data_IF_381959240052
#
_entry.id   IF_381959240052
#
_cell.length_a   1.000
_cell.length_b   1.000
_cell.length_c   1.000
_cell.angle_alpha   90.00
_cell.angle_beta   90.00
_cell.angle_gamma   90.00
#
_symmetry.space_group_name_H-M   'P 1'
#
loop_
_entity.id
_entity.type
_entity.pdbx_description
1 polymer ?
#
# COMPACT_ATOMS: atom_id res chain seq x y z
N UNK A 1 -13.07 5.22 15.81
CA UNK A 1 -13.02 5.80 14.56
C UNK A 1 -12.70 4.48 13.39
N UNK A 2 -12.13 3.32 13.25
CA UNK A 2 -11.91 2.18 12.33
C UNK A 2 -13.85 1.80 12.16
N UNK A 3 -14.40 1.44 13.35
CA UNK A 3 -15.80 0.88 13.26
C UNK A 3 -16.65 2.06 12.62
N UNK A 4 -16.89 3.24 12.65
CA UNK A 4 -17.66 4.08 11.90
C UNK A 4 -16.89 4.48 10.85
N UNK A 5 -15.59 4.27 10.07
CA UNK A 5 -15.28 4.23 9.13
C UNK A 5 -15.95 2.82 8.24
N UNK A 6 -16.11 2.14 8.67
CA UNK A 6 -16.75 0.69 7.77
C UNK A 6 -18.40 0.89 7.96
N UNK A 7 -18.79 1.67 8.65
CA UNK A 7 -20.26 2.00 8.82
C UNK A 7 -20.48 2.92 7.74
N UNK A 8 -19.76 3.89 7.25
CA UNK A 8 -19.81 4.81 6.52
C UNK A 8 -19.76 4.27 5.35
N UNK A 9 -18.80 3.33 5.06
CA UNK A 9 -18.10 2.26 4.05
C UNK A 9 -19.60 1.40 3.02
N UNK A 10 -19.85 1.21 4.77
CA UNK A 10 -21.66 0.41 4.05
C UNK A 10 -22.29 1.17 3.54
N UNK A 11 -23.11 2.15 4.18
CA UNK A 11 -23.85 2.70 3.95
C UNK A 11 -23.74 4.09 2.48
N UNK A 12 -22.69 4.08 2.12
CA UNK A 12 -22.56 4.50 0.71
C UNK A 12 -22.37 3.32 -0.46
N UNK A 13 -21.50 2.35 -0.46
CA UNK A 13 -21.43 1.75 -1.14
C UNK A 13 -22.59 0.34 -1.31
N UNK A 14 -22.88 0.15 -0.17
CA UNK A 14 -24.13 -1.18 -0.06
C UNK A 14 -23.16 -2.53 0.35
N UNK A 15 -22.00 -2.25 0.03
CA UNK A 15 -21.22 -3.86 0.18
C UNK A 15 -20.40 -3.90 1.25
N UNK A 16 -20.04 -4.89 1.81
CA UNK A 16 -18.92 -5.73 2.33
C UNK A 16 -17.78 -4.86 2.78
N UNK A 17 -17.65 -3.44 3.97
CA UNK A 17 -16.55 -2.93 4.36
C UNK A 17 -15.47 -3.53 4.09
N UNK A 18 -15.63 -4.60 4.46
CA UNK A 18 -13.98 -5.06 4.17
C UNK A 18 -13.12 -5.96 3.10
N UNK A 19 -14.38 -6.16 1.97
CA UNK A 19 -14.05 -6.05 0.63
C UNK A 19 -13.68 -4.86 -0.04
N UNK A 20 -14.43 -4.12 -0.06
CA UNK A 20 -13.93 -2.43 -0.03
C UNK A 20 -12.48 -2.24 0.35
N UNK A 21 -12.01 -2.52 1.85
CA UNK A 21 -10.55 -2.40 2.56
C UNK A 21 -9.71 -3.07 1.77
N UNK A 22 -10.04 -4.37 1.84
CA UNK A 22 -9.21 -5.31 0.59
C UNK A 22 -8.71 -4.79 -0.51
N UNK A 23 -9.52 -4.49 -1.36
CA UNK A 23 -9.88 -3.92 -2.61
C UNK A 23 -8.40 -2.69 -2.77
N UNK A 24 -8.80 -1.63 -1.73
CA UNK A 24 -8.14 -0.12 -1.36
C UNK A 24 -6.24 -0.84 -1.20
N UNK A 25 -6.47 -1.86 -0.06
CA UNK A 25 -4.43 -2.37 -0.08
C UNK A 25 -4.37 -2.92 -0.64
N UNK A 26 -4.95 -3.56 -1.89
CA UNK A 26 -4.16 -4.76 -3.03
C UNK A 26 -3.88 -3.75 -4.22
N UNK A 27 -4.96 -2.21 -4.57
CA UNK A 27 -4.32 -1.29 -5.44
C UNK A 27 -3.88 0.19 -4.70
N UNK A 28 -3.46 0.31 -3.22
CA UNK A 28 -2.50 1.38 -3.18
C UNK A 28 -1.34 0.53 -2.97
N UNK A 29 -0.95 -0.26 -3.01
CA UNK A 29 0.61 -0.85 -2.31
C UNK A 29 1.61 -0.81 -3.13
N UNK A 30 1.89 0.40 -3.56
CA UNK A 30 3.67 0.57 -4.73
C UNK A 30 4.18 -0.89 -5.33
N UNK A 31 4.25 -1.11 -6.41
CA UNK A 31 4.95 -2.58 -6.80
C UNK A 31 6.44 -2.24 -6.88
N UNK A 32 7.05 -0.84 -6.73
CA UNK A 32 8.88 -0.61 -7.18
C UNK A 32 8.35 0.86 -6.07
N UNK A 33 10.24 0.78 -5.62
CA UNK A 33 10.49 1.87 -4.90
C UNK A 33 11.70 1.87 -5.40
N UNK A 34 12.16 3.57 -4.49
CA UNK A 34 13.64 4.20 -5.13
C UNK A 34 14.65 3.49 -3.98
N UNK A 35 15.53 3.22 -4.17
CA UNK A 35 16.65 2.68 -3.32
C UNK A 35 17.71 3.59 -3.46
N UNK A 36 18.28 4.38 -2.17
CA UNK A 36 19.63 4.68 -2.30
C UNK A 36 20.58 3.62 -2.21
N UNK A 37 21.41 3.23 -3.06
CA UNK A 37 22.34 2.21 -3.56
C UNK A 37 23.85 2.84 -3.38
N UNK A 38 24.10 2.09 -2.84
CA UNK A 38 26.27 3.25 -2.26
C UNK A 38 27.15 1.86 -2.93
N UNK A 39 27.85 1.78 -3.88
CA UNK A 39 28.53 1.39 -4.39
C UNK A 39 30.10 2.12 -4.11
N UNK A 40 31.82 1.94 -3.57
CA UNK A 40 32.94 2.55 -3.97
C UNK A 40 32.76 3.82 -4.03
N UNK A 41 32.08 4.99 -2.79
CA UNK A 41 32.41 6.01 -2.83
C UNK A 41 31.07 6.91 -3.99
N UNK A 42 30.16 6.11 -4.54
CA UNK A 42 29.67 6.88 -5.44
C UNK A 42 27.83 6.39 -4.53
N UNK A 43 26.57 6.66 -5.14
CA UNK A 43 25.69 6.86 -4.33
C UNK A 43 24.88 7.11 -6.02
N UNK A 44 23.65 5.83 -6.10
CA UNK A 44 23.05 6.48 -7.10
C UNK A 44 21.12 6.18 -6.31
N UNK A 45 20.14 6.97 -6.79
CA UNK A 45 18.87 6.00 -6.73
C UNK A 45 18.91 4.88 -7.66
N UNK A 46 18.26 3.91 -7.01
CA UNK A 46 18.05 2.57 -8.36
C UNK A 46 16.71 2.30 -7.71
N UNK A 47 16.01 1.53 -8.82
CA UNK A 47 14.32 1.18 -9.08
C UNK A 47 14.84 -0.48 -8.75
N UNK A 48 14.02 -0.75 -7.30
CA UNK A 48 13.94 -1.85 -6.70
C UNK A 48 12.56 -2.41 -6.87
N UNK A 49 12.11 -3.61 -6.83
CA UNK A 49 10.96 -4.15 -6.61
C UNK A 49 10.68 -4.25 -5.03
N UNK A 50 9.21 -3.83 -4.69
CA UNK A 50 9.24 -4.31 -3.29
C UNK A 50 8.25 -5.67 -2.57
N UNK A 51 8.65 -6.01 -1.42
CA UNK A 51 7.99 -7.26 -1.28
C UNK A 51 6.69 -7.11 -0.85
N UNK A 52 5.82 -8.26 -1.32
CA UNK A 52 4.80 -8.37 -0.67
C UNK A 52 4.32 -7.92 0.60
N UNK A 53 4.68 -7.81 1.68
CA UNK A 53 4.57 -7.71 2.88
C UNK A 53 4.87 -5.93 2.98
N UNK A 54 5.70 -5.38 2.53
CA UNK A 54 5.74 -4.02 2.23
C UNK A 54 5.24 -3.23 1.71
N UNK A 55 4.78 -4.11 0.67
CA UNK A 55 3.62 -3.55 -0.01
C UNK A 55 2.30 -3.12 0.75
N UNK A 56 2.00 -4.56 1.51
CA UNK A 56 0.94 -4.47 2.68
C UNK A 56 0.89 -3.44 3.72
N UNK A 57 2.03 -3.29 4.13
CA UNK A 57 2.50 -2.56 5.55
C UNK A 57 2.48 -1.16 4.99
N UNK A 58 2.50 -0.34 3.53
CA UNK A 58 2.92 1.13 2.89
C UNK A 58 1.55 0.75 2.44
N UNK A 59 0.53 0.12 2.27
CA UNK A 59 -0.68 0.13 1.44
C UNK A 59 -1.42 1.34 2.67
#
# INVERSE_FOLDING_TARGET
>A
IVKHAFEIIHLLTGENPLQVLMTAIINSGPREDSTRIGHAGTVRRQAVDVSPLRRVNQA
#
